data_IF_002805582129
#
_entry.id   IF_002805582129
#
_cell.length_a   1.000
_cell.length_b   1.000
_cell.length_c   1.000
_cell.angle_alpha   90.00
_cell.angle_beta   90.00
_cell.angle_gamma   90.00
#
_symmetry.space_group_name_H-M   'P 1'
#
loop_
_entity.id
_entity.type
_entity.pdbx_description
1 polymer ?
#
# COMPACT_ATOMS: atom_id res chain seq x y z
N UNK A 1 4.47 -104.57 -4.28
CA UNK A 1 5.42 -103.66 -3.06
C UNK A 1 6.05 -102.48 -3.84
N UNK A 2 6.22 -101.89 -5.19
CA UNK A 2 6.80 -100.52 -5.20
C UNK A 2 5.58 -99.63 -5.19
N UNK A 3 4.22 -100.20 -5.20
CA UNK A 3 2.74 -99.38 -4.80
C UNK A 3 2.39 -98.74 -3.88
N UNK A 4 3.27 -99.40 -2.47
CA UNK A 4 3.11 -98.68 -1.50
C UNK A 4 4.23 -97.80 -1.18
N UNK A 5 5.56 -98.60 -1.28
CA UNK A 5 6.73 -97.11 -1.19
C UNK A 5 6.15 -95.87 -2.28
N UNK A 6 5.40 -95.41 -2.87
CA UNK A 6 4.87 -94.33 -3.79
C UNK A 6 4.49 -93.37 -2.69
N UNK A 7 3.42 -94.13 -2.44
CA UNK A 7 2.11 -93.61 -1.38
C UNK A 7 2.89 -93.11 -0.24
N UNK A 8 3.81 -93.76 0.36
CA UNK A 8 4.93 -93.43 1.44
C UNK A 8 5.00 -92.10 1.10
N UNK A 9 6.04 -92.30 0.36
CA UNK A 9 7.11 -91.15 -0.42
C UNK A 9 6.22 -89.87 -0.46
N UNK A 10 5.17 -89.63 -1.34
CA UNK A 10 4.13 -88.70 -1.64
C UNK A 10 3.41 -88.38 -0.23
N UNK A 11 3.65 -89.34 0.58
CA UNK A 11 2.84 -88.36 1.95
C UNK A 11 4.17 -87.88 2.48
N UNK A 12 5.24 -87.94 2.64
CA UNK A 12 6.28 -87.68 2.93
C UNK A 12 6.31 -86.10 2.35
N UNK A 13 6.59 -86.77 1.08
CA UNK A 13 6.84 -85.04 0.26
C UNK A 13 5.66 -83.89 0.83
N UNK A 14 4.39 -84.33 0.45
CA UNK A 14 3.21 -83.24 0.96
C UNK A 14 3.46 -82.90 2.63
N UNK A 15 3.78 -83.92 3.63
CA UNK A 15 4.25 -83.45 4.71
C UNK A 15 5.23 -81.90 4.97
N UNK A 16 6.08 -82.28 4.11
CA UNK A 16 7.49 -81.72 3.75
C UNK A 16 7.07 -79.84 3.34
N UNK A 17 5.79 -80.01 2.29
CA UNK A 17 5.59 -78.83 1.49
C UNK A 17 4.64 -77.69 2.69
N UNK A 18 4.11 -78.78 3.78
CA UNK A 18 2.77 -78.15 4.31
C UNK A 18 3.68 -77.44 5.25
N UNK A 19 5.17 -77.82 5.59
CA UNK A 19 6.00 -77.33 6.72
C UNK A 19 6.56 -76.02 6.32
N UNK A 20 7.02 -76.61 5.49
CA UNK A 20 7.88 -74.90 4.01
C UNK A 20 6.59 -73.85 4.44
N UNK A 21 5.47 -73.83 3.87
CA UNK A 21 4.38 -73.33 3.92
C UNK A 21 4.12 -72.10 5.44
N UNK A 22 3.70 -72.73 5.97
CA UNK A 22 3.26 -72.85 7.52
C UNK A 22 4.85 -71.82 7.75
N UNK A 23 6.43 -72.42 7.91
CA UNK A 23 7.25 -71.59 8.19
C UNK A 23 7.36 -70.15 7.24
N UNK A 24 6.95 -70.25 6.17
CA UNK A 24 6.88 -68.90 5.35
C UNK A 24 6.22 -67.81 5.69
N UNK A 25 5.20 -68.79 5.84
CA UNK A 25 3.81 -67.78 6.45
C UNK A 25 3.86 -66.97 7.95
N UNK A 26 4.94 -68.20 8.80
CA UNK A 26 5.36 -67.16 10.00
C UNK A 26 6.31 -65.91 10.06
N UNK A 27 7.54 -66.27 8.75
CA UNK A 27 8.55 -65.56 8.74
C UNK A 27 7.76 -64.46 8.35
N UNK A 28 6.58 -64.18 7.27
CA UNK A 28 5.95 -63.03 6.72
C UNK A 28 5.11 -62.67 7.74
N UNK A 29 4.48 -62.99 8.42
CA UNK A 29 3.91 -62.38 9.68
C UNK A 29 4.81 -61.76 10.57
N UNK A 30 5.86 -62.42 10.89
CA UNK A 30 6.79 -61.80 11.90
C UNK A 30 7.50 -60.74 11.31
N UNK A 31 8.06 -60.67 9.90
CA UNK A 31 8.46 -59.13 9.38
C UNK A 31 7.42 -58.02 9.35
N UNK A 32 6.27 -58.13 8.97
CA UNK A 32 4.93 -57.40 9.28
C UNK A 32 4.53 -56.67 10.25
N UNK A 33 4.86 -57.66 11.65
CA UNK A 33 4.55 -57.22 13.01
C UNK A 33 5.90 -56.26 13.18
N UNK A 34 7.00 -56.48 13.01
CA UNK A 34 7.96 -55.44 13.36
C UNK A 34 7.87 -54.62 12.21
N UNK A 35 7.34 -54.30 10.96
CA UNK A 35 7.13 -53.25 10.25
C UNK A 35 5.59 -52.50 10.75
N UNK A 36 5.00 -53.03 11.50
CA UNK A 36 3.89 -52.11 12.48
C UNK A 36 4.45 -51.55 13.61
N UNK A 37 5.90 -52.26 14.54
CA UNK A 37 5.56 -52.01 15.56
C UNK A 37 6.77 -50.44 15.34
N UNK A 38 7.69 -50.43 14.18
CA UNK A 38 8.27 -49.07 14.12
C UNK A 38 7.67 -48.56 13.63
N UNK A 39 6.16 -48.36 12.76
CA UNK A 39 5.40 -47.29 12.84
C UNK A 39 4.63 -46.96 14.08
N UNK A 40 4.87 -47.64 14.70
CA UNK A 40 4.00 -46.97 16.21
C UNK A 40 4.59 -46.62 17.01
N UNK A 41 6.01 -46.23 17.06
CA UNK A 41 6.93 -45.95 18.16
C UNK A 41 7.55 -44.75 17.51
N UNK A 42 6.76 -44.36 16.34
CA UNK A 42 7.53 -42.70 15.91
C UNK A 42 6.46 -41.51 16.82
N UNK A 43 7.72 -40.92 16.91
CA UNK A 43 7.10 -40.09 18.36
C UNK A 43 6.58 -38.45 17.79
N UNK A 44 6.23 -38.21 16.52
CA UNK A 44 5.97 -37.27 15.87
C UNK A 44 4.56 -37.35 16.02
N UNK A 45 3.71 -38.14 16.17
CA UNK A 45 1.90 -38.38 16.44
C UNK A 45 1.94 -38.46 17.63
N UNK A 46 2.64 -38.40 18.91
CA UNK A 46 2.48 -37.79 20.30
C UNK A 46 2.76 -36.49 19.90
N UNK A 47 3.81 -35.82 19.58
CA UNK A 47 3.94 -34.53 19.52
C UNK A 47 2.78 -33.86 18.72
N UNK A 48 2.09 -34.31 17.78
CA UNK A 48 0.74 -33.86 17.41
C UNK A 48 -0.78 -34.00 18.00
N UNK A 49 -0.76 -35.15 18.47
CA UNK A 49 -1.47 -35.42 19.63
C UNK A 49 -1.86 -34.25 20.82
N UNK A 50 -0.25 -34.05 21.34
CA UNK A 50 -0.22 -33.12 22.35
C UNK A 50 -0.23 -31.68 22.21
N UNK A 51 -0.14 -31.38 20.95
CA UNK A 51 0.06 -30.41 20.21
C UNK A 51 -1.73 -30.05 20.45
N UNK A 52 -2.17 -30.68 19.65
CA UNK A 52 -3.80 -30.86 19.19
C UNK A 52 -4.78 -30.63 20.66
N UNK A 53 -3.85 -31.34 21.67
CA UNK A 53 -4.49 -31.39 23.02
C UNK A 53 -4.42 -29.85 23.55
N UNK A 54 -3.55 -29.30 23.74
CA UNK A 54 -2.79 -28.24 24.07
C UNK A 54 -3.35 -27.17 23.59
N UNK A 55 -3.81 -26.87 22.04
CA UNK A 55 -4.56 -26.04 21.82
C UNK A 55 -6.05 -25.93 22.17
N UNK A 56 -6.64 -27.42 22.54
CA UNK A 56 -8.28 -26.99 23.29
C UNK A 56 -8.45 -26.48 24.46
N UNK A 57 -7.67 -26.13 25.02
CA UNK A 57 -8.03 -25.46 26.50
C UNK A 57 -7.79 -24.05 26.69
N UNK A 58 -7.87 -23.37 25.59
CA UNK A 58 -8.52 -21.67 26.04
C UNK A 58 -10.17 -21.60 25.66
N UNK A 59 -10.84 -21.37 27.27
CA UNK A 59 -11.49 -20.95 27.28
C UNK A 59 -12.38 -19.89 25.96
N UNK A 60 -12.78 -20.74 24.89
CA UNK A 60 -13.06 -19.78 23.50
C UNK A 60 -14.77 -19.23 24.70
N UNK A 61 -14.70 -17.93 24.81
CA UNK A 61 -16.06 -17.33 25.04
C UNK A 61 -16.52 -17.21 23.67
N UNK A 62 -17.63 -17.62 24.16
CA UNK A 62 -18.24 -17.54 22.22
C UNK A 62 -18.56 -15.99 22.08
N UNK A 63 -17.35 -15.54 20.85
CA UNK A 63 -17.87 -13.96 20.37
C UNK A 63 -18.82 -13.51 20.05
N UNK A 64 -19.19 -12.68 20.78
CA UNK A 64 -20.35 -12.16 20.49
C UNK A 64 -20.39 -10.95 20.01
N UNK A 65 -21.43 -9.96 18.68
CA UNK A 65 -21.61 -9.30 18.11
C UNK A 65 -21.63 -7.98 18.96
N UNK A 66 -21.55 -8.16 20.41
CA UNK A 66 -22.03 -6.77 21.40
C UNK A 66 -20.45 -6.98 21.94
N UNK A 67 -19.44 -7.81 21.50
CA UNK A 67 -17.82 -8.01 22.78
C UNK A 67 -17.12 -6.75 22.09
N UNK A 68 -16.41 -5.93 22.59
CA UNK A 68 -15.57 -5.01 21.93
C UNK A 68 -14.80 -5.59 21.74
N UNK A 69 -13.83 -6.90 21.41
CA UNK A 69 -12.65 -6.95 20.26
C UNK A 69 -13.29 -7.38 18.87
N UNK A 70 -15.02 -7.15 18.70
CA UNK A 70 -15.35 -6.69 17.01
C UNK A 70 -15.28 -5.72 16.77
N UNK A 71 -15.01 -5.05 15.38
CA UNK A 71 -15.26 -3.95 15.25
C UNK A 71 -16.34 -3.45 14.77
N UNK A 72 -16.11 -2.26 15.96
CA UNK A 72 -17.64 -1.59 15.83
C UNK A 72 -18.26 -0.65 13.74
N UNK A 73 -16.84 -0.32 13.32
CA UNK A 73 -16.70 0.03 11.99
C UNK A 73 -16.91 -0.84 11.04
N UNK A 74 -16.42 -2.08 11.36
CA UNK A 74 -16.80 -3.06 10.25
C UNK A 74 -18.54 -3.65 10.55
N UNK A 75 -19.14 -3.62 11.22
CA UNK A 75 -20.59 -3.75 11.90
C UNK A 75 -21.17 -2.68 11.55
N UNK A 76 -20.98 -1.61 11.77
CA UNK A 76 -22.05 -0.29 10.74
C UNK A 76 -21.73 -0.17 9.81
N UNK A 77 -20.74 -0.04 8.76
CA UNK A 77 -20.78 -0.11 7.83
C UNK A 77 -19.64 -0.82 6.87
N UNK A 78 -18.44 -0.10 7.28
CA UNK A 78 -16.94 -0.65 6.69
C UNK A 78 -15.57 -0.08 7.40
N UNK A 79 -14.74 -0.89 7.60
CA UNK A 79 -14.00 -0.78 8.59
C UNK A 79 -12.22 0.75 7.68
N UNK A 80 -12.38 1.75 8.13
CA UNK A 80 -11.32 2.48 7.26
C UNK A 80 -9.93 1.72 7.33
N UNK A 81 -9.28 0.81 8.14
CA UNK A 81 -8.13 0.09 7.83
C UNK A 81 -8.71 -0.93 6.75
N UNK A 82 -9.44 -1.59 6.50
CA UNK A 82 -9.37 -2.59 5.30
C UNK A 82 -9.59 -1.60 3.90
N UNK A 83 -10.08 -0.90 4.28
CA UNK A 83 -10.08 0.15 2.85
C UNK A 83 -9.07 0.75 2.49
N UNK A 84 -7.92 1.27 3.12
CA UNK A 84 -6.71 1.56 3.15
C UNK A 84 -5.46 1.00 2.95
N UNK A 85 -5.83 -0.65 2.84
CA UNK A 85 -4.71 -1.77 2.89
C UNK A 85 -3.96 -0.96 1.36
N UNK A 86 -2.58 -1.17 1.49
CA UNK A 86 -1.99 -1.09 0.17
C UNK A 86 -2.19 0.09 -0.90
N UNK A 87 -2.65 0.94 0.19
CA UNK A 87 -2.55 2.37 -0.31
C UNK A 87 -1.57 3.28 0.45
N UNK A 88 -1.21 5.06 -0.37
CA UNK A 88 -0.01 5.75 0.60
C UNK A 88 -0.82 5.84 1.82
N UNK A 89 -1.92 5.80 2.40
CA UNK A 89 -2.93 6.30 3.23
C UNK A 89 -2.67 5.33 4.23
N UNK A 90 -2.07 4.22 4.02
CA UNK A 90 -2.33 2.93 4.63
C UNK A 90 -2.12 3.09 6.51
N UNK A 91 -3.52 3.02 7.19
CA UNK A 91 -3.67 2.75 8.65
C UNK A 91 -2.80 1.72 9.52
N UNK A 92 -2.04 0.74 8.33
CA UNK A 92 -2.09 -0.62 9.50
C UNK A 92 -3.11 -1.85 9.01
N UNK A 93 -2.96 -3.08 9.50
CA UNK A 93 -4.33 -4.06 9.44
C UNK A 93 -5.45 -3.32 10.72
N UNK A 94 -6.42 -4.00 11.21
CA UNK A 94 -7.38 -3.66 12.26
C UNK A 94 -6.80 -4.14 13.13
N UNK A 95 -6.81 -3.74 14.42
CA UNK A 95 -6.73 -4.79 15.53
C UNK A 95 -7.91 -5.67 16.09
N UNK A 96 -9.03 -4.84 15.50
CA UNK A 96 -10.48 -5.97 15.88
C UNK A 96 -10.80 -6.80 15.07
N UNK A 97 -11.83 -7.47 15.44
CA UNK A 97 -12.14 -8.77 14.09
C UNK A 97 -13.14 -8.62 13.53
N UNK A 98 -12.89 -8.70 12.07
CA UNK A 98 -14.11 -8.42 10.66
C UNK A 98 -14.59 -10.23 10.70
N UNK A 99 -15.38 -10.45 11.22
CA UNK A 99 -16.37 -11.84 10.79
C UNK A 99 -17.62 -11.85 10.45
N UNK A 100 -17.64 -11.56 8.80
CA UNK A 100 -18.80 -11.97 8.21
C UNK A 100 -19.92 -12.76 8.82
N UNK A 101 -20.13 -13.80 9.57
CA UNK A 101 -21.20 -14.49 10.38
C UNK A 101 -21.37 -13.55 11.68
N UNK A 102 -20.83 -12.79 12.00
CA UNK A 102 -20.91 -11.73 13.44
C UNK A 102 -22.00 -10.78 12.53
N UNK A 103 -21.34 -9.95 11.05
CA UNK A 103 -22.79 -9.15 10.67
C UNK A 103 -23.82 -9.56 9.86
N UNK A 104 -23.99 -10.55 9.97
CA UNK A 104 -25.27 -11.58 9.57
C UNK A 104 -25.81 -11.98 10.80
N UNK A 105 -25.52 -12.08 12.10
CA UNK A 105 -26.24 -11.94 13.01
C UNK A 105 -26.43 -10.63 14.17
N UNK A 106 -25.92 -9.89 13.54
CA UNK A 106 -26.25 -8.64 13.98
C UNK A 106 -27.15 -8.46 13.25
N UNK A 107 -27.30 -7.88 11.87
CA UNK A 107 -28.49 -7.62 10.73
C UNK A 107 -29.78 -8.72 11.28
N UNK A 108 -29.56 -10.19 11.81
CA UNK A 108 -30.99 -9.97 12.27
C UNK A 108 -31.58 -9.66 13.53
N UNK A 109 -30.80 -9.21 14.43
CA UNK A 109 -31.02 -9.08 15.98
C UNK A 109 -32.00 -7.75 16.15
N UNK A 110 -32.94 -8.18 16.59
CA UNK A 110 -33.98 -6.93 16.68
C UNK A 110 -33.34 -5.68 17.87
N UNK A 111 -32.27 -5.61 18.06
CA UNK A 111 -31.18 -4.49 18.92
C UNK A 111 -30.00 -3.97 18.00
N UNK A 112 -30.71 -3.98 16.45
CA UNK A 112 -29.72 -3.88 15.49
C UNK A 112 -29.67 -2.02 15.32
N UNK A 113 -31.28 -1.62 15.19
CA UNK A 113 -31.07 -0.37 15.25
C UNK A 113 -30.47 0.51 16.16
N UNK A 114 -30.66 -0.21 17.31
CA UNK A 114 -30.42 1.49 18.34
C UNK A 114 -28.80 0.53 18.83
N UNK A 115 -28.08 -0.07 18.26
CA UNK A 115 -26.62 -0.17 18.27
C UNK A 115 -25.95 0.24 16.92
N UNK A 116 -26.57 -0.13 16.16
CA UNK A 116 -25.96 0.60 14.51
C UNK A 116 -25.83 1.84 14.45
N UNK A 117 -26.67 2.94 15.12
CA UNK A 117 -26.53 4.59 15.77
C UNK A 117 -25.62 4.78 16.45
N UNK A 118 -25.12 3.93 17.73
CA UNK A 118 -24.04 3.91 18.37
C UNK A 118 -22.34 3.40 17.41
N UNK A 119 -22.71 2.58 16.51
CA UNK A 119 -21.34 2.42 15.57
C UNK A 119 -21.06 3.24 14.73
N UNK A 120 -22.23 3.82 14.17
CA UNK A 120 -22.41 4.62 13.30
C UNK A 120 -21.58 6.14 13.62
N UNK A 121 -21.93 6.81 14.81
CA UNK A 121 -21.28 7.90 15.91
C UNK A 121 -20.13 7.38 15.68
N UNK A 122 -19.55 6.39 16.29
CA UNK A 122 -17.98 6.05 16.51
C UNK A 122 -17.39 6.40 14.70
N UNK A 123 -18.21 5.70 14.17
CA UNK A 123 -17.40 5.41 12.26
C UNK A 123 -17.36 7.27 12.16
N UNK A 124 -18.59 7.86 12.02
CA UNK A 124 -18.24 9.05 11.77
C UNK A 124 -17.53 10.15 12.96
N UNK A 125 -16.94 10.00 14.14
CA UNK A 125 -16.20 10.43 14.35
C UNK A 125 -14.12 9.94 14.43
N UNK A 126 -14.09 8.92 14.14
CA UNK A 126 -13.27 8.31 13.04
C UNK A 126 -13.04 8.71 11.82
N UNK A 127 -14.23 9.31 11.15
CA UNK A 127 -13.49 9.36 9.65
C UNK A 127 -13.61 11.01 10.12
N UNK A 128 -13.95 11.68 10.62
CA UNK A 128 -14.12 13.04 10.93
C UNK A 128 -12.01 13.54 11.72
N UNK A 129 -11.87 12.51 12.20
CA UNK A 129 -10.19 12.24 12.78
C UNK A 129 -9.67 12.69 11.24
N UNK A 130 -9.60 11.37 10.75
CA UNK A 130 -9.22 11.09 8.95
C UNK A 130 -8.86 12.54 8.31
N UNK A 131 -10.00 13.03 8.53
CA UNK A 131 -10.41 13.77 7.29
C UNK A 131 -9.38 15.06 8.04
N UNK A 132 -9.08 15.64 9.24
CA UNK A 132 -8.35 16.16 9.89
C UNK A 132 -6.78 16.26 9.42
N UNK A 133 -6.77 15.15 9.44
CA UNK A 133 -5.33 14.85 8.89
C UNK A 133 -5.03 14.61 7.79
N UNK A 134 -5.69 14.29 7.16
CA UNK A 134 -5.77 14.54 5.39
C UNK A 134 -5.47 16.52 5.06
N UNK A 135 -6.45 17.30 5.86
CA UNK A 135 -6.33 18.87 5.62
C UNK A 135 -4.95 19.06 6.87
N UNK A 136 -4.52 18.43 7.50
CA UNK A 136 -3.39 18.77 7.74
C UNK A 136 -2.07 18.92 6.98
N UNK A 137 -1.96 17.44 6.26
CA UNK A 137 -1.19 17.06 5.51
C UNK A 137 -1.35 17.74 4.06
N UNK A 138 -2.70 18.45 3.38
CA UNK A 138 -2.47 19.50 2.51
C UNK A 138 -2.32 20.72 2.80
N UNK A 139 -2.83 20.83 3.95
CA UNK A 139 -1.97 22.04 4.40
C UNK A 139 -0.50 22.32 4.10
N UNK A 140 -0.09 21.62 4.99
CA UNK A 140 1.12 21.08 4.89
C UNK A 140 2.18 20.95 3.50
N UNK A 141 1.24 20.62 2.44
CA UNK A 141 1.45 20.49 1.10
C UNK A 141 1.69 21.47 0.51
N UNK A 142 0.56 22.53 0.88
CA UNK A 142 0.20 23.73 0.38
C UNK A 142 1.27 24.78 0.69
N UNK A 143 1.91 24.86 2.05
CA UNK A 143 2.61 25.80 2.63
C UNK A 143 4.36 25.45 2.06
N UNK A 144 4.44 24.06 1.68
CA UNK A 144 6.08 23.66 0.79
C UNK A 144 5.75 24.16 -0.75
N UNK A 145 4.92 23.94 -1.23
CA UNK A 145 4.39 24.78 -2.62
C UNK A 145 4.35 26.11 -2.84
N UNK A 146 4.50 26.64 -1.66
CA UNK A 146 4.38 28.15 -1.36
C UNK A 146 5.48 28.91 -1.15
N UNK A 147 6.48 28.08 -0.39
CA UNK A 147 8.20 28.33 0.00
C UNK A 147 8.99 27.98 -1.25
N UNK A 148 8.32 27.08 -2.04
CA UNK A 148 8.87 26.20 -3.19
C UNK A 148 8.79 27.64 -4.66
N UNK A 149 7.88 28.45 -4.45
CA UNK A 149 7.27 29.30 -5.03
C UNK A 149 7.25 30.77 -4.71
N UNK A 150 7.62 30.72 -3.53
CA UNK A 150 8.01 32.21 -2.99
C UNK A 150 9.08 33.18 -3.86
N UNK A 151 8.97 33.99 -4.36
CA UNK A 151 9.79 34.69 -5.36
C UNK A 151 10.86 35.92 -4.09
N UNK A 152 11.23 34.81 -3.21
CA UNK A 152 12.30 36.09 -2.21
C UNK A 152 11.52 37.46 -2.81
N UNK A 153 11.06 38.32 -1.94
CA UNK A 153 10.84 39.51 -2.33
C UNK A 153 12.02 40.42 -2.33
N UNK A 154 12.41 40.29 -3.74
CA UNK A 154 13.64 41.28 -4.11
C UNK A 154 14.33 42.08 -3.70
N UNK A 155 15.32 41.82 -2.34
CA UNK A 155 15.98 42.91 -1.69
C UNK A 155 15.94 44.12 -2.44
N UNK A 156 15.38 44.98 -1.52
CA UNK A 156 14.70 46.62 -1.97
C UNK A 156 15.96 47.16 -3.28
N UNK A 157 15.45 47.21 -4.61
CA UNK A 157 15.84 47.58 -5.74
C UNK A 157 16.57 49.02 -5.06
N UNK A 158 18.04 49.16 -5.18
CA UNK A 158 18.18 50.71 -4.63
C UNK A 158 17.58 51.48 -5.50
N UNK A 159 16.55 52.50 -5.10
CA UNK A 159 15.55 53.35 -6.07
C UNK A 159 16.27 53.59 -7.18
N UNK A 160 17.61 53.83 -7.05
CA UNK A 160 18.15 54.62 -8.70
C UNK A 160 17.81 53.30 -9.67
N UNK A 161 18.37 51.99 -9.10
CA UNK A 161 18.32 51.14 -10.55
C UNK A 161 16.84 50.93 -10.69
N UNK A 162 15.79 50.82 -10.17
CA UNK A 162 14.52 50.65 -10.39
C UNK A 162 14.19 52.40 -11.04
N UNK A 163 14.30 52.98 -11.08
CA UNK A 163 14.21 54.43 -11.94
C UNK A 163 14.88 53.87 -12.91
N UNK A 164 16.57 53.76 -13.37
CA UNK A 164 16.74 54.03 -14.53
C UNK A 164 16.44 52.70 -15.42
N UNK A 165 15.63 51.70 -14.68
CA UNK A 165 15.11 50.76 -15.69
C UNK A 165 13.02 51.20 -16.24
N UNK A 166 12.61 52.15 -15.44
CA UNK A 166 12.02 52.90 -15.50
C UNK A 166 12.27 53.68 -16.94
N UNK A 167 13.05 54.99 -16.24
CA UNK A 167 13.16 55.47 -17.34
C UNK A 167 13.86 55.22 -19.23
N UNK A 168 14.41 53.73 -19.06
CA UNK A 168 14.31 53.06 -20.24
C UNK A 168 13.54 52.44 -20.60
N UNK A 169 12.18 51.79 -19.68
CA UNK A 169 11.03 51.78 -20.16
C UNK A 169 10.50 52.72 -21.23
N UNK A 170 10.41 53.85 -20.76
CA UNK A 170 9.29 55.15 -21.57
C UNK A 170 10.04 55.06 -22.80
N UNK A 171 11.84 55.33 -22.63
CA UNK A 171 12.36 55.29 -24.28
C UNK A 171 12.15 54.11 -25.00
N UNK A 172 11.92 53.25 -24.50
CA UNK A 172 11.59 52.15 -25.60
C UNK A 172 10.19 52.43 -26.02
N UNK A 173 9.49 52.72 -25.34
CA UNK A 173 7.96 53.09 -25.58
C UNK A 173 7.99 54.49 -27.01
N UNK A 174 8.52 55.45 -26.39
CA UNK A 174 8.54 56.41 -27.25
C UNK A 174 9.09 56.34 -28.07
N UNK A 175 10.09 55.50 -28.54
CA UNK A 175 10.59 54.77 -29.65
C UNK A 175 9.63 53.95 -30.62
N UNK A 176 9.05 53.12 -29.89
CA UNK A 176 8.25 52.69 -30.51
C UNK A 176 6.83 53.44 -31.29
N UNK A 177 6.26 54.14 -30.54
CA UNK A 177 5.30 54.96 -31.23
C UNK A 177 5.87 55.79 -32.36
N UNK A 178 7.12 56.20 -32.19
CA UNK A 178 8.29 57.10 -33.52
C UNK A 178 8.14 56.21 -34.57
N UNK A 179 8.41 54.61 -34.59
CA UNK A 179 8.52 53.54 -35.18
C UNK A 179 6.86 53.90 -35.96
N UNK A 180 5.72 53.64 -35.47
CA UNK A 180 4.75 53.23 -36.27
C UNK A 180 4.62 54.24 -36.82
N UNK A 181 4.76 55.36 -36.54
CA UNK A 181 4.26 57.08 -36.92
C UNK A 181 4.94 57.06 -38.23
N UNK A 182 6.68 56.87 -38.18
CA UNK A 182 6.71 56.81 -39.71
C UNK A 182 6.82 55.70 -40.45
N UNK A 183 6.26 54.07 -40.30
CA UNK A 183 5.60 53.20 -40.58
C UNK A 183 4.27 53.74 -41.55
N UNK A 184 3.28 54.61 -40.80
CA UNK A 184 2.47 55.29 -41.47
C UNK A 184 2.34 56.32 -42.37
N UNK A 185 3.34 57.15 -42.39
CA UNK A 185 4.22 57.79 -43.19
C UNK A 185 4.66 57.53 -44.66
N UNK A 186 5.08 56.00 -44.71
CA UNK A 186 5.21 55.38 -45.38
C UNK A 186 7.00 55.14 -45.57
N UNK A 187 8.16 55.76 -44.60
CA UNK A 187 8.97 56.12 -44.59
C UNK A 187 10.17 54.82 -44.29
N UNK A 188 9.59 53.66 -44.91
CA UNK A 188 10.24 52.47 -44.53
C UNK A 188 11.49 52.29 -43.85
N UNK A 189 12.44 52.92 -45.10
CA UNK A 189 14.39 53.02 -44.19
C UNK A 189 14.35 54.06 -43.04
N UNK A 190 13.89 54.83 -42.62
CA UNK A 190 13.95 55.51 -41.22
C UNK A 190 13.18 54.78 -40.08
N UNK A 191 12.25 54.75 -40.69
CA UNK A 191 10.99 53.27 -39.29
C UNK A 191 12.33 52.40 -39.13
N UNK A 192 13.29 51.60 -40.12
CA UNK A 192 13.64 50.12 -39.61
C UNK A 192 15.12 50.52 -39.33
N UNK A 193 15.35 51.96 -39.60
CA UNK A 193 16.54 52.27 -38.55
C UNK A 193 16.11 52.69 -37.17
N UNK A 194 15.69 52.74 -36.72
CA UNK A 194 14.73 53.56 -35.48
C UNK A 194 14.72 52.38 -34.73
N UNK A 195 13.81 51.42 -35.59
CA UNK A 195 13.80 49.71 -35.19
C UNK A 195 15.06 49.19 -34.47
N UNK A 196 15.79 49.27 -35.41
CA UNK A 196 17.14 48.45 -35.36
C UNK A 196 17.97 49.52 -33.65
N UNK A 197 17.54 50.61 -33.62
CA UNK A 197 18.09 51.47 -32.48
C UNK A 197 17.01 50.19 -31.34
N UNK A 198 15.92 50.60 -31.55
CA UNK A 198 15.09 49.69 -30.61
C UNK A 198 15.34 48.62 -29.88
N UNK A 199 15.86 47.78 -31.07
CA UNK A 199 15.87 46.15 -30.73
C UNK A 199 17.35 45.65 -29.82
N UNK A 200 18.51 46.98 -30.35
CA UNK A 200 19.60 47.28 -29.29
C UNK A 200 19.07 48.04 -28.12
N UNK A 201 18.27 48.17 -27.92
CA UNK A 201 18.07 48.92 -26.14
C UNK A 201 17.23 47.86 -25.26
N UNK A 202 16.39 47.03 -26.24
CA UNK A 202 15.67 45.89 -25.72
C UNK A 202 16.82 44.83 -25.32
N UNK A 203 17.69 44.58 -26.60
CA UNK A 203 18.86 43.94 -26.00
C UNK A 203 19.50 44.51 -24.77
N UNK A 204 19.78 45.68 -24.64
CA UNK A 204 20.22 45.89 -23.35
C UNK A 204 19.70 45.80 -21.79
N UNK A 205 18.60 45.86 -21.65
CA UNK A 205 17.35 45.62 -20.98
C UNK A 205 16.97 43.97 -20.62
N UNK A 206 17.16 43.17 -21.69
CA UNK A 206 17.29 41.72 -21.45
C UNK A 206 18.59 41.23 -20.87
N UNK A 207 19.88 41.65 -21.28
CA UNK A 207 21.18 41.43 -20.60
C UNK A 207 21.36 41.79 -19.29
N UNK A 208 20.67 42.73 -18.80
CA UNK A 208 20.81 44.11 -17.45
C UNK A 208 19.72 42.81 -16.44
N UNK A 209 18.57 42.55 -17.03
CA UNK A 209 17.28 41.84 -16.46
C UNK A 209 18.04 40.60 -16.27
N UNK A 210 19.47 39.69 -16.78
CA UNK A 210 19.87 38.38 -17.13
C UNK A 210 21.05 38.85 -16.38
N UNK A 211 21.51 39.42 -16.03
CA UNK A 211 22.74 39.53 -14.79
C UNK A 211 22.48 39.93 -13.48
N UNK A 212 21.18 41.07 -13.29
CA UNK A 212 20.20 40.41 -12.32
C UNK A 212 19.68 39.30 -11.79
N UNK A 213 19.14 38.36 -12.63
CA UNK A 213 18.78 36.83 -12.00
C UNK A 213 20.00 36.33 -11.78
N UNK A 214 21.05 36.30 -12.04
CA UNK A 214 22.35 35.53 -11.40
C UNK A 214 22.93 36.17 -9.84
N UNK A 215 23.35 37.64 -9.76
CA UNK A 215 23.33 38.43 -8.75
C UNK A 215 22.27 37.75 -7.14
N UNK A 216 20.93 38.07 -8.12
CA UNK A 216 20.14 37.55 -6.66
C UNK A 216 19.97 35.63 -6.37
N UNK A 217 20.80 34.95 -7.69
CA UNK A 217 21.03 33.50 -7.10
C UNK A 217 21.93 33.09 -6.27
N UNK A 218 23.03 33.89 -5.88
CA UNK A 218 24.20 33.49 -5.30
C UNK A 218 24.25 34.05 -3.98
N UNK A 219 23.09 34.08 -2.91
CA UNK A 219 23.41 33.63 -1.80
C UNK A 219 22.64 32.68 -0.71
#
# INVERSE_FOLDING_TARGET
>A
EIWNSNISINKKKNNLILKICKKRKKRKNNSLNQNRNILKSNPRKEILSKAAAFSQRKDYKEITWDSKEVCAYYMARFCPHDLFVNTKSDIGPCDRVHDPKLKESFEKSPRHDVNLAKFEAELAQRCEKLVMELDRRVRRGRERLAQGDEPMPPPPLSADKSERLSVVEEKIKNLLVQVEALGEVGKVDEAQALMKKLRRRQGKRKDWQGKKKQENGGN
#
